data_IF_288355943440
#
_entry.id   IF_288355943440
#
_cell.length_a   1.000
_cell.length_b   1.000
_cell.length_c   1.000
_cell.angle_alpha   90.00
_cell.angle_beta   90.00
_cell.angle_gamma   90.00
#
_symmetry.space_group_name_H-M   'P 1'
#
loop_
_entity.id
_entity.type
_entity.pdbx_description
1 polymer ?
#
# COMPACT_ATOMS: atom_id res chain seq x y z
N UNK A 1 -35.05 -25.13 -34.81
CA UNK A 1 -34.76 -23.88 -35.28
C UNK A 1 -34.41 -23.06 -33.93
N UNK A 2 -34.83 -23.38 -32.63
CA UNK A 2 -34.63 -22.88 -30.91
C UNK A 2 -33.15 -23.50 -31.02
N UNK A 3 -32.81 -24.48 -30.86
CA UNK A 3 -31.55 -24.84 -30.50
C UNK A 3 -29.79 -24.13 -31.23
N UNK A 4 -30.01 -23.56 -31.90
CA UNK A 4 -28.58 -23.23 -32.66
C UNK A 4 -28.80 -21.36 -31.93
N UNK A 5 -29.68 -20.75 -31.43
CA UNK A 5 -29.77 -19.59 -31.21
C UNK A 5 -29.44 -19.48 -29.73
N UNK A 6 -29.44 -20.32 -28.80
CA UNK A 6 -29.56 -21.19 -27.84
C UNK A 6 -28.03 -21.04 -27.47
N UNK A 7 -27.15 -21.87 -28.21
CA UNK A 7 -25.90 -22.13 -28.29
C UNK A 7 -25.36 -20.66 -28.78
N UNK A 8 -25.62 -20.42 -29.37
CA UNK A 8 -24.73 -18.83 -29.88
C UNK A 8 -24.79 -17.88 -28.73
N UNK A 9 -26.14 -18.01 -27.35
CA UNK A 9 -26.24 -16.89 -26.48
C UNK A 9 -25.39 -17.20 -25.71
N UNK A 10 -25.35 -18.79 -25.36
CA UNK A 10 -24.38 -19.81 -24.93
C UNK A 10 -22.80 -18.77 -24.67
N UNK A 11 -22.49 -18.99 -25.61
CA UNK A 11 -21.11 -18.57 -26.26
C UNK A 11 -21.02 -17.11 -26.01
N UNK A 12 -21.98 -16.28 -25.93
CA UNK A 12 -21.42 -14.91 -25.79
C UNK A 12 -21.35 -14.36 -24.85
N UNK A 13 -22.25 -15.06 -23.97
CA UNK A 13 -22.18 -14.93 -22.46
C UNK A 13 -20.62 -14.75 -21.84
N UNK A 14 -20.59 -16.69 -22.28
CA UNK A 14 -19.02 -17.53 -21.70
C UNK A 14 -17.77 -16.35 -22.62
N UNK A 15 -17.87 -15.51 -23.67
CA UNK A 15 -17.38 -14.37 -24.64
C UNK A 15 -16.93 -13.34 -23.32
N UNK A 16 -17.99 -12.41 -23.12
CA UNK A 16 -18.08 -11.11 -21.93
C UNK A 16 -17.90 -11.40 -20.97
N UNK A 17 -18.03 -12.96 -20.10
CA UNK A 17 -17.46 -13.16 -19.19
C UNK A 17 -16.18 -13.42 -18.72
N UNK A 18 -15.58 -14.03 -19.98
CA UNK A 18 -13.97 -14.45 -19.92
C UNK A 18 -13.16 -12.70 -20.33
N UNK A 19 -13.74 -11.64 -21.21
CA UNK A 19 -13.29 -10.88 -21.64
C UNK A 19 -13.68 -9.62 -20.20
N UNK A 20 -14.41 -9.87 -19.31
CA UNK A 20 -14.33 -9.15 -17.98
C UNK A 20 -13.42 -9.56 -16.83
N UNK A 21 -13.25 -11.02 -16.90
CA UNK A 21 -12.33 -11.98 -16.61
C UNK A 21 -11.03 -11.54 -16.86
N UNK A 22 -10.94 -11.02 -18.02
CA UNK A 22 -9.41 -11.08 -18.93
C UNK A 22 -9.11 -9.32 -18.35
N UNK A 23 -9.91 -8.39 -18.30
CA UNK A 23 -9.94 -6.75 -17.80
C UNK A 23 -9.48 -7.42 -16.41
N UNK A 24 -10.31 -7.61 -15.80
CA UNK A 24 -9.85 -7.24 -14.24
C UNK A 24 -9.05 -8.73 -13.89
N UNK A 25 -8.20 -9.07 -14.61
CA UNK A 25 -6.78 -9.74 -14.44
C UNK A 25 -5.96 -8.50 -15.02
N UNK A 26 -6.00 -8.02 -16.19
CA UNK A 26 -5.21 -6.79 -16.89
C UNK A 26 -5.19 -5.39 -15.73
N UNK A 27 -6.26 -4.94 -15.19
CA UNK A 27 -6.09 -4.19 -14.24
C UNK A 27 -5.64 -4.63 -13.04
N UNK A 28 -5.50 -5.83 -12.96
CA UNK A 28 -4.57 -6.60 -11.98
C UNK A 28 -2.91 -6.39 -11.75
N UNK A 29 -2.67 -6.36 -13.43
CA UNK A 29 -1.28 -6.36 -13.93
C UNK A 29 -0.84 -5.44 -14.30
N UNK A 30 -1.16 -4.14 -14.34
CA UNK A 30 -1.19 -2.83 -14.54
C UNK A 30 -0.44 -2.78 -12.42
N UNK A 31 0.33 -3.60 -12.65
CA UNK A 31 1.30 -3.54 -11.15
C UNK A 31 2.35 -3.11 -11.68
N UNK A 32 2.82 -2.15 -11.60
CA UNK A 32 3.86 -1.28 -12.00
C UNK A 32 4.94 -2.23 -10.94
N UNK A 33 5.56 -2.79 -11.70
CA UNK A 33 6.37 -3.89 -11.04
C UNK A 33 7.72 -2.67 -11.17
N UNK A 34 7.50 -1.63 -9.56
CA UNK A 34 8.50 -1.09 -9.17
C UNK A 34 9.74 -2.60 -8.66
N UNK A 35 10.89 -2.64 -8.75
CA UNK A 35 12.10 -3.17 -7.72
C UNK A 35 11.91 -2.53 -6.30
N UNK A 36 12.35 -3.22 -5.29
CA UNK A 36 12.14 -3.04 -4.19
C UNK A 36 12.99 -1.36 -3.82
N UNK A 37 14.11 -1.22 -4.54
CA UNK A 37 14.53 0.22 -4.66
C UNK A 37 14.12 1.23 -5.24
N UNK A 38 13.46 0.93 -6.47
CA UNK A 38 12.42 1.71 -7.06
C UNK A 38 11.20 1.95 -5.98
N UNK A 39 10.39 1.11 -5.68
CA UNK A 39 9.53 1.41 -4.68
C UNK A 39 9.61 2.60 -3.70
N UNK A 40 10.65 1.70 -3.14
CA UNK A 40 11.58 2.83 -1.74
C UNK A 40 11.95 3.94 -1.82
N UNK A 41 12.30 4.59 -3.33
CA UNK A 41 12.44 5.57 -3.89
C UNK A 41 11.33 6.56 -4.30
N UNK A 42 10.10 5.81 -5.03
CA UNK A 42 9.20 6.47 -5.16
C UNK A 42 8.58 6.96 -3.61
N UNK A 43 8.48 5.93 -2.29
CA UNK A 43 8.02 5.94 -1.55
C UNK A 43 8.70 7.55 -0.81
N UNK A 44 9.99 7.63 -0.70
CA UNK A 44 10.74 8.55 -0.10
C UNK A 44 10.43 10.10 -1.00
N UNK A 45 10.05 9.83 -2.06
CA UNK A 45 9.50 10.98 -3.13
C UNK A 45 8.33 11.47 -2.93
N UNK A 46 7.54 10.74 -2.39
CA UNK A 46 6.07 11.33 -2.31
C UNK A 46 5.98 11.62 -0.66
N UNK A 47 6.93 11.23 0.28
CA UNK A 47 6.17 11.27 1.59
C UNK A 47 6.01 12.39 2.09
N UNK A 48 5.85 13.47 1.68
CA UNK A 48 5.19 14.79 2.01
C UNK A 48 3.55 14.70 1.96
N UNK A 49 3.77 14.08 0.19
CA UNK A 49 2.32 13.97 0.26
C UNK A 49 2.06 12.95 0.93
N UNK A 50 2.24 11.77 1.49
CA UNK A 50 1.70 10.43 2.51
C UNK A 50 1.37 10.99 3.58
N UNK A 51 2.18 12.06 4.16
CA UNK A 51 2.08 12.94 5.75
C UNK A 51 1.36 13.68 5.85
N UNK A 52 0.88 14.24 4.43
CA UNK A 52 -0.66 15.31 4.37
C UNK A 52 -1.29 14.38 4.16
N UNK A 53 -1.59 13.06 3.57
CA UNK A 53 -2.72 12.78 3.89
C UNK A 53 -3.07 11.81 4.78
N UNK A 54 -2.54 11.33 5.80
CA UNK A 54 -2.35 10.77 6.63
C UNK A 54 -3.03 12.13 7.74
N UNK A 55 -2.19 13.14 7.71
CA UNK A 55 -2.71 14.50 8.44
C UNK A 55 -4.20 15.07 8.20
N UNK A 56 -4.74 14.57 6.99
CA UNK A 56 -6.07 15.03 6.85
C UNK A 56 -7.30 14.10 7.28
N UNK A 57 -6.59 12.97 7.38
CA UNK A 57 -7.50 11.99 7.58
C UNK A 57 -7.05 11.17 8.86
N UNK A 58 -6.23 11.14 9.69
CA UNK A 58 -6.06 10.45 11.25
C UNK A 58 -4.72 11.07 11.56
N UNK A 59 -4.88 12.26 12.80
CA UNK A 59 -3.84 12.77 13.41
C UNK A 59 -3.05 11.91 14.00
N UNK A 60 -3.53 10.81 14.32
CA UNK A 60 -2.52 9.56 15.54
C UNK A 60 -1.45 9.22 14.59
N UNK A 61 -2.17 8.69 13.15
CA UNK A 61 -0.72 7.74 12.12
C UNK A 61 0.22 9.01 11.86
N UNK A 62 -0.62 10.47 11.67
CA UNK A 62 0.62 11.52 11.05
C UNK A 62 1.33 11.51 12.12
N UNK A 63 0.92 11.72 13.26
CA UNK A 63 1.86 11.87 14.50
C UNK A 63 3.45 11.16 14.98
N UNK A 64 3.04 9.61 14.32
CA UNK A 64 3.80 8.91 14.61
C UNK A 64 4.85 8.88 13.39
N UNK A 65 4.19 8.75 11.92
CA UNK A 65 4.95 8.99 10.77
C UNK A 65 5.59 9.95 9.99
N UNK A 66 5.40 11.48 11.48
CA UNK A 66 6.18 12.97 11.00
C UNK A 66 7.86 12.45 10.83
N UNK A 67 7.94 11.46 11.98
CA UNK A 67 9.69 11.64 12.04
C UNK A 67 10.22 10.23 12.16
N UNK A 68 9.39 9.23 11.08
CA UNK A 68 9.47 7.94 10.44
C UNK A 68 10.17 8.54 8.92
N UNK A 69 11.00 7.49 8.74
CA UNK A 69 11.59 7.06 7.28
C UNK A 69 11.80 5.90 6.46
N UNK A 70 10.98 5.54 5.55
CA UNK A 70 11.31 4.37 5.16
C UNK A 70 12.81 4.29 4.33
N UNK A 71 13.17 3.08 5.22
CA UNK A 71 14.54 2.90 5.32
C UNK A 71 14.83 1.49 3.97
N UNK A 72 13.66 0.48 4.13
CA UNK A 72 14.08 -0.35 3.27
C UNK A 72 12.36 -1.20 2.84
N UNK A 73 12.48 -1.64 1.72
CA UNK A 73 11.14 -2.26 0.95
C UNK A 73 11.17 -4.03 1.08
N UNK A 74 10.40 -4.89 1.53
CA UNK A 74 10.81 -6.07 0.63
C UNK A 74 9.71 -6.21 -0.01
N UNK A 75 9.39 -7.20 -1.18
CA UNK A 75 8.54 -7.95 -1.72
C UNK A 75 8.46 -9.79 -0.68
N UNK A 76 7.12 -9.80 -0.44
CA UNK A 76 7.19 -11.37 0.50
C UNK A 76 6.03 -11.71 0.12
N UNK A 77 5.92 -12.99 -0.83
CA UNK A 77 4.87 -14.00 -0.94
C UNK A 77 3.43 -13.22 -1.15
N UNK A 78 2.89 -12.28 -0.45
CA UNK A 78 1.63 -11.20 -1.28
C UNK A 78 1.41 -10.14 -0.44
N UNK A 79 2.72 -9.43 0.26
CA UNK A 79 2.73 -8.48 0.86
C UNK A 79 3.70 -7.58 0.65
N UNK A 80 4.30 -6.16 1.03
CA UNK A 80 4.95 -5.62 0.89
C UNK A 80 5.66 -4.98 2.46
N UNK A 81 6.30 -5.32 2.72
CA UNK A 81 7.35 -4.78 3.84
C UNK A 81 7.79 -3.69 3.56
N UNK A 82 7.32 -2.76 4.70
CA UNK A 82 7.62 -1.33 4.33
C UNK A 82 8.82 -1.22 5.91
N UNK A 83 10.33 -1.44 5.88
CA UNK A 83 10.72 -1.20 7.32
C UNK A 83 10.81 0.73 7.51
N UNK A 84 10.76 1.03 8.54
CA UNK A 84 10.99 2.78 9.22
C UNK A 84 11.89 2.54 10.16
N UNK A 85 12.47 3.76 10.00
CA UNK A 85 13.17 4.04 11.67
C UNK A 85 12.82 5.29 11.90
N UNK A 86 12.73 5.63 13.28
CA UNK A 86 11.71 6.59 14.07
C UNK A 86 10.70 6.40 14.63
N UNK A 87 9.92 5.38 14.12
CA UNK A 87 8.60 4.76 15.04
C UNK A 87 8.89 4.26 16.71
N UNK A 88 8.22 4.45 17.50
CA UNK A 88 8.54 3.69 18.79
C UNK A 88 7.64 2.32 19.07
N UNK A 89 8.09 1.19 19.86
CA UNK A 89 6.97 0.56 20.18
C UNK A 89 5.78 0.53 20.17
N UNK A 90 5.03 1.65 20.93
CA UNK A 90 3.81 1.72 21.09
C UNK A 90 2.66 1.76 19.58
N UNK A 91 3.60 2.27 18.73
CA UNK A 91 3.29 2.67 17.14
C UNK A 91 2.99 1.05 16.72
N UNK A 92 4.06 0.30 17.18
CA UNK A 92 4.07 -1.10 16.48
C UNK A 92 2.69 -1.44 16.69
N UNK A 93 2.28 -1.58 17.91
CA UNK A 93 0.43 -2.06 18.18
C UNK A 93 0.06 -1.34 17.63
N UNK A 94 -0.52 -0.21 17.86
CA UNK A 94 -0.99 0.29 17.07
C UNK A 94 -1.40 0.32 15.42
N UNK A 95 -0.09 -0.08 14.95
CA UNK A 95 -0.27 -0.06 13.33
C UNK A 95 -0.41 -2.01 13.14
N UNK A 96 -0.81 -2.79 14.20
CA UNK A 96 -1.02 -4.09 13.77
C UNK A 96 -2.52 -4.13 14.36
N UNK A 97 -3.20 -2.92 14.59
CA UNK A 97 -4.97 -3.12 14.35
C UNK A 97 -5.38 -3.12 13.01
N UNK A 98 -6.04 -3.96 12.83
CA UNK A 98 -6.50 -3.80 11.59
C UNK A 98 -6.60 -2.77 10.67
N UNK A 99 -7.53 -2.14 11.72
CA UNK A 99 -8.56 -0.94 10.82
C UNK A 99 -7.17 0.48 10.45
N UNK A 100 -6.33 0.72 11.57
CA UNK A 100 -5.09 1.21 10.80
C UNK A 100 -4.21 0.81 9.99
N UNK A 101 -3.86 -0.50 9.99
CA UNK A 101 -3.51 -1.06 8.98
C UNK A 101 -3.98 -0.79 7.56
N UNK A 102 -5.11 -0.85 7.25
CA UNK A 102 -6.14 -0.56 6.38
C UNK A 102 -6.55 0.76 6.15
N UNK A 103 -6.26 1.94 7.15
CA UNK A 103 -6.23 3.32 6.59
C UNK A 103 -4.57 3.41 6.02
N UNK A 104 -3.58 2.97 6.50
CA UNK A 104 -2.04 3.24 5.77
C UNK A 104 -1.83 2.69 4.60
N UNK A 105 -2.56 1.63 4.58
CA UNK A 105 -2.25 0.86 3.00
C UNK A 105 -2.94 1.45 1.95
N UNK A 106 -4.43 2.20 2.43
CA UNK A 106 -5.43 3.20 1.42
C UNK A 106 -4.61 4.12 1.32
N UNK A 107 -3.89 4.81 1.93
CA UNK A 107 -3.39 6.16 1.86
C UNK A 107 -2.01 6.05 0.77
N UNK A 108 -1.17 4.87 1.28
CA UNK A 108 -0.57 4.49 -0.03
C UNK A 108 -0.76 3.92 -1.01
N UNK A 109 -1.77 3.35 -1.64
CA UNK A 109 -2.47 3.00 -2.25
C UNK A 109 -3.13 4.49 -3.26
N UNK A 110 -3.84 5.39 -2.68
CA UNK A 110 -4.06 6.56 -2.83
C UNK A 110 -3.03 7.62 -3.73
N UNK A 111 -1.89 7.71 -2.86
CA UNK A 111 -0.47 8.37 -3.46
C UNK A 111 0.34 7.70 -4.43
N UNK A 112 0.43 6.37 -4.10
CA UNK A 112 1.67 5.76 -4.94
C UNK A 112 1.09 4.74 -6.22
N UNK A 113 -0.45 5.11 -6.59
CA UNK A 113 -1.65 4.48 -6.70
C UNK A 113 -1.30 2.84 -6.90
N UNK A 114 -0.46 2.12 -6.39
CA UNK A 114 -0.02 1.34 -6.25
C UNK A 114 -1.17 0.18 -4.87
N UNK A 115 -1.50 -0.91 -5.10
CA UNK A 115 -2.02 -1.80 -4.43
C UNK A 115 -0.88 -2.37 -3.33
N UNK A 116 -0.79 -2.12 -1.72
CA UNK A 116 0.16 -2.93 -1.49
C UNK A 116 -0.17 -3.00 0.05
N UNK A 117 0.00 -4.06 0.37
CA UNK A 117 -0.36 -4.82 1.75
C UNK A 117 0.54 -4.40 2.38
N UNK A 118 0.75 -3.46 3.91
CA UNK A 118 1.78 -3.48 4.01
C UNK A 118 2.23 -3.55 5.84
N UNK A 119 3.30 -4.07 6.04
CA UNK A 119 3.80 -4.54 7.21
C UNK A 119 5.03 -3.72 7.66
N UNK A 120 4.55 -2.54 8.78
CA UNK A 120 5.75 -1.57 9.10
C UNK A 120 6.34 -2.84 9.95
N UNK A 121 7.47 -2.59 10.16
CA UNK A 121 8.91 -3.10 11.10
C UNK A 121 9.59 -2.17 11.29
N UNK A 122 10.22 -1.99 12.80
CA UNK A 122 11.10 -0.86 12.91
C UNK A 122 12.42 -1.73 12.98
N UNK A 123 13.04 -1.12 12.23
CA UNK A 123 14.50 -1.07 12.34
C UNK A 123 15.50 -0.46 13.79
N UNK A 124 15.27 -1.81 14.59
CA UNK A 124 16.19 -0.85 15.87
C UNK A 124 17.25 -0.95 15.65
N UNK A 125 17.73 -0.03 15.14
CA UNK A 125 19.11 0.92 15.57
C UNK A 125 18.81 1.71 15.77
N UNK A 126 19.24 2.10 17.49
CA UNK A 126 19.24 2.85 18.28
C UNK A 126 18.38 4.23 17.71
N UNK A 127 17.44 4.86 17.72
CA UNK A 127 17.15 6.02 17.49
C UNK A 127 16.71 6.59 18.69
N UNK A 128 17.88 7.60 19.44
CA UNK A 128 17.19 8.80 20.21
C UNK A 128 16.09 9.62 19.68
N UNK A 129 14.66 10.07 20.38
CA UNK A 129 13.96 10.91 19.91
C UNK A 129 14.73 12.26 19.59
N UNK A 130 14.25 13.40 18.83
CA UNK A 130 14.83 14.01 18.82
C UNK A 130 13.72 14.74 18.98
N UNK A 131 14.36 15.92 20.14
CA UNK A 131 13.47 16.71 21.39
C UNK A 131 13.11 17.42 20.31
N UNK A 132 12.11 18.63 20.81
CA UNK A 132 11.34 19.74 19.77
C UNK A 132 11.89 21.01 20.13
N UNK A 133 13.16 20.93 21.18
CA UNK A 133 13.90 22.06 21.53
C UNK A 133 15.21 22.69 20.57
N UNK A 134 14.98 22.53 18.90
CA UNK A 134 15.93 22.72 17.86
C UNK A 134 15.38 22.96 16.89
N UNK A 135 14.23 23.67 16.75
CA UNK A 135 13.81 24.56 15.36
C UNK A 135 13.87 26.11 15.95
#
# INVERSE_FOLDING_TARGET
MEGLEREEREKEIRGELLSQIKRREEEKRERIMYSEDELLEEIRKRWLEILDEFKREDRIVFAYFRGAEAVRVSYEDSFVKVFFRGLDISFIDYVEDPKVREFIERVFQKVLGVRLSIACVIESRNWEPVREEEI
#
